data_IF_245395948621
#
_entry.id   IF_245395948621
#
_cell.length_a   1.000
_cell.length_b   1.000
_cell.length_c   1.000
_cell.angle_alpha   90.00
_cell.angle_beta   90.00
_cell.angle_gamma   90.00
#
_symmetry.space_group_name_H-M   'P 1'
#
loop_
_entity.id
_entity.type
_entity.pdbx_description
1 polymer ?
#
# COMPACT_ATOMS: atom_id res chain seq x y z
N UNK A 1 24.26 5.57 15.15
CA UNK A 1 23.56 5.15 14.08
C UNK A 1 23.33 3.67 14.73
N UNK A 2 22.63 3.98 14.83
CA UNK A 2 21.63 3.19 15.34
C UNK A 2 21.29 2.19 15.27
N UNK A 3 21.21 1.42 14.82
CA UNK A 3 21.08 0.38 14.54
C UNK A 3 20.85 -0.43 15.64
N UNK A 4 19.89 -0.35 15.61
CA UNK A 4 20.00 -1.47 16.20
C UNK A 4 18.79 -1.75 15.78
N UNK A 5 18.56 -1.31 15.32
CA UNK A 5 17.27 -2.58 14.80
C UNK A 5 17.39 -3.49 14.30
N UNK A 6 16.87 -4.55 14.70
CA UNK A 6 16.68 -5.58 14.79
C UNK A 6 16.22 -5.95 13.42
N UNK A 7 17.31 -6.52 13.08
CA UNK A 7 16.77 -7.60 11.87
C UNK A 7 16.93 -6.80 10.59
N UNK A 8 16.64 -5.78 9.75
CA UNK A 8 17.30 -5.11 9.01
C UNK A 8 18.40 -4.33 8.59
N UNK A 9 19.13 -4.90 7.78
CA UNK A 9 20.60 -4.20 7.49
C UNK A 9 20.19 -3.00 6.07
N UNK A 10 20.68 -1.55 5.81
CA UNK A 10 20.23 -0.68 5.23
C UNK A 10 21.04 -1.10 4.11
N UNK A 11 20.83 -1.36 2.78
CA UNK A 11 21.37 -1.74 1.94
C UNK A 11 21.53 -0.61 0.99
N UNK A 12 22.48 -0.79 -0.50
CA UNK A 12 22.29 0.07 -1.49
C UNK A 12 21.12 -0.18 -2.31
N UNK A 13 20.31 -1.39 -2.40
CA UNK A 13 19.18 -1.37 -2.95
C UNK A 13 17.92 -0.95 -2.17
N UNK A 14 18.10 -0.78 -0.67
CA UNK A 14 17.19 -0.20 -0.12
C UNK A 14 16.75 1.18 -0.25
N UNK A 15 18.47 1.95 -0.36
CA UNK A 15 18.27 3.53 -0.25
C UNK A 15 17.86 3.58 -1.41
N UNK A 16 17.98 2.98 -2.69
CA UNK A 16 17.95 3.35 -4.25
C UNK A 16 15.76 3.38 -4.22
N UNK A 17 15.70 2.38 -3.43
CA UNK A 17 14.17 2.34 -3.33
C UNK A 17 13.73 3.18 -2.97
N UNK A 18 13.98 3.23 -1.48
CA UNK A 18 13.45 4.48 -1.05
C UNK A 18 13.27 5.79 -1.35
N UNK A 19 14.44 6.16 -2.01
CA UNK A 19 14.66 7.42 -2.86
C UNK A 19 13.58 7.23 -3.88
N UNK A 20 13.22 6.49 -4.49
CA UNK A 20 11.87 6.32 -5.38
C UNK A 20 10.49 6.24 -4.73
N UNK A 21 10.67 5.92 -3.68
CA UNK A 21 9.30 5.81 -2.81
C UNK A 21 8.91 7.40 -2.31
N UNK A 22 10.25 7.78 -2.47
CA UNK A 22 9.85 9.67 -1.49
C UNK A 22 9.82 9.98 -3.06
N UNK A 23 9.91 9.98 -4.14
CA UNK A 23 9.51 11.27 -5.05
C UNK A 23 8.07 10.61 -5.85
N UNK A 24 8.13 9.32 -5.52
CA UNK A 24 6.21 9.04 -5.61
C UNK A 24 5.55 9.68 -4.69
N UNK A 25 5.72 9.80 -3.60
CA UNK A 25 5.10 10.19 -2.50
C UNK A 25 5.31 11.83 -2.76
N UNK A 26 6.26 12.76 -2.91
CA UNK A 26 5.92 14.13 -3.29
C UNK A 26 5.12 14.52 -4.48
N UNK A 27 4.91 13.38 -5.76
CA UNK A 27 4.36 13.81 -6.81
C UNK A 27 2.63 13.53 -6.54
N UNK A 28 2.52 12.57 -5.91
CA UNK A 28 1.14 12.02 -4.99
C UNK A 28 1.08 13.62 -4.61
N UNK A 29 1.29 13.89 -3.22
CA UNK A 29 1.19 15.02 -2.32
C UNK A 29 0.43 16.20 -3.48
N UNK A 30 1.42 16.13 -5.00
CA UNK A 30 0.44 17.52 -5.68
C UNK A 30 -0.66 16.94 -6.24
N UNK A 31 -0.66 15.86 -6.55
CA UNK A 31 -2.19 15.35 -7.04
C UNK A 31 -3.04 15.34 -5.90
N UNK A 32 -2.65 14.88 -4.82
CA UNK A 32 -3.64 14.74 -3.95
C UNK A 32 -4.34 15.92 -3.45
N UNK A 33 -3.54 17.14 -3.08
CA UNK A 33 -4.29 18.50 -3.30
C UNK A 33 -5.60 18.68 -4.08
N UNK A 34 -5.84 18.01 -4.94
CA UNK A 34 -6.87 18.15 -6.24
C UNK A 34 -7.99 17.19 -6.11
N UNK A 35 -7.28 15.38 -6.01
CA UNK A 35 -8.07 14.82 -5.73
C UNK A 35 -7.68 13.82 -4.51
N UNK A 36 -7.97 14.11 -3.09
CA UNK A 36 -7.42 13.74 -2.22
C UNK A 36 -7.46 12.27 -1.59
N UNK A 37 -9.14 11.75 -2.34
CA UNK A 37 -9.17 10.32 -1.86
C UNK A 37 -8.69 9.16 -2.75
N UNK A 38 -9.10 9.35 -3.91
CA UNK A 38 -8.41 8.77 -4.89
C UNK A 38 -6.49 8.94 -5.00
N UNK A 39 -6.13 9.67 -4.96
CA UNK A 39 -4.75 10.02 -5.13
C UNK A 39 -3.99 9.21 -4.13
N UNK A 40 -4.60 9.24 -2.97
CA UNK A 40 -3.58 9.10 -1.52
C UNK A 40 -4.18 6.87 -1.90
N UNK A 41 -5.34 6.83 -2.44
CA UNK A 41 -5.17 5.19 -2.71
C UNK A 41 -4.61 4.81 -3.69
N UNK A 42 -4.54 5.14 -4.37
CA UNK A 42 -3.41 5.14 -5.89
C UNK A 42 -2.20 4.88 -4.88
N UNK A 43 -1.38 5.74 -4.29
CA UNK A 43 -0.18 5.27 -3.84
C UNK A 43 -0.05 4.52 -3.29
N UNK A 44 -1.27 4.46 -1.99
CA UNK A 44 -1.48 3.00 -1.21
C UNK A 44 -1.58 1.69 -1.73
N UNK A 45 -1.98 1.81 -2.80
CA UNK A 45 -1.92 0.87 -3.72
C UNK A 45 -0.44 0.01 -4.09
N UNK A 46 0.45 1.23 -4.82
CA UNK A 46 1.65 1.21 -5.44
C UNK A 46 2.73 0.90 -4.10
N UNK A 47 2.36 1.22 -3.26
CA UNK A 47 3.15 1.06 -2.10
C UNK A 47 3.19 -0.28 -1.25
N UNK A 48 1.82 -0.52 -1.63
CA UNK A 48 1.94 -1.81 -0.78
C UNK A 48 2.58 -3.01 -1.97
N UNK A 49 2.01 -2.79 -3.09
CA UNK A 49 2.33 -3.70 -4.10
C UNK A 49 3.82 -3.68 -3.95
N UNK A 50 4.64 -2.43 -4.12
CA UNK A 50 6.17 -2.50 -4.00
C UNK A 50 6.95 -3.37 -2.66
N UNK A 51 5.97 -3.16 -1.70
CA UNK A 51 6.66 -3.87 -0.47
C UNK A 51 6.31 -5.31 -0.66
N UNK A 52 5.35 -5.77 -1.31
CA UNK A 52 5.29 -6.99 -1.15
C UNK A 52 6.45 -7.99 -2.50
N UNK A 53 6.15 -6.68 -3.45
CA UNK A 53 7.39 -7.08 -4.26
C UNK A 53 9.10 -7.31 -3.33
N UNK A 54 9.31 -6.55 -2.77
CA UNK A 54 10.56 -6.37 -2.35
C UNK A 54 10.42 -7.97 -1.28
N UNK A 55 10.05 -7.98 -0.44
CA UNK A 55 9.37 -8.81 0.35
C UNK A 55 9.67 -9.98 -0.47
N UNK A 56 9.54 -10.11 -1.52
CA UNK A 56 9.40 -11.79 -2.28
C UNK A 56 10.71 -11.70 -3.19
N UNK A 57 11.07 -10.51 -3.38
CA UNK A 57 12.43 -10.82 -4.67
C UNK A 57 13.37 -10.43 -3.75
N UNK A 58 13.46 -9.43 -2.57
CA UNK A 58 14.77 -9.19 -2.01
C UNK A 58 15.06 -10.00 -0.54
N UNK A 59 13.91 -10.53 -0.53
CA UNK A 59 13.60 -11.27 0.95
C UNK A 59 13.46 -10.33 2.15
N UNK A 60 13.24 -9.40 2.24
CA UNK A 60 13.17 -8.37 3.29
C UNK A 60 12.10 -9.06 4.62
N UNK A 61 12.76 -9.14 5.46
CA UNK A 61 11.54 -9.43 7.09
C UNK A 61 10.91 -8.34 7.07
N UNK A 62 10.18 -8.04 8.18
CA UNK A 62 8.94 -7.14 8.42
C UNK A 62 9.98 -6.26 9.28
N UNK A 63 11.17 -6.16 9.37
CA UNK A 63 11.89 -5.07 10.11
C UNK A 63 12.21 -4.28 9.29
N UNK A 64 12.17 -4.06 7.90
CA UNK A 64 12.36 -2.75 6.96
C UNK A 64 11.23 -2.23 6.67
N UNK A 65 10.42 -2.16 7.60
CA UNK A 65 8.82 -1.81 7.20
C UNK A 65 9.01 -0.14 8.59
N UNK A 66 9.65 -0.67 9.57
CA UNK A 66 10.24 0.04 10.83
C UNK A 66 11.45 1.24 9.70
N UNK A 67 12.69 0.57 9.50
CA UNK A 67 13.13 1.58 8.72
C UNK A 67 12.47 2.32 7.35
N UNK A 68 11.80 1.68 6.83
CA UNK A 68 10.85 2.59 5.92
C UNK A 68 10.51 4.11 6.59
N UNK A 69 9.28 3.36 7.56
CA UNK A 69 8.71 4.43 7.86
C UNK A 69 9.07 5.65 8.77
N UNK A 70 10.54 5.52 9.07
CA UNK A 70 11.37 6.56 9.95
C UNK A 70 11.55 7.43 8.82
N UNK A 71 12.40 6.66 7.89
CA UNK A 71 12.56 7.71 6.66
C UNK A 71 11.93 8.44 5.96
N UNK A 72 10.12 7.88 5.84
CA UNK A 72 9.54 8.97 5.00
C UNK A 72 9.16 9.80 5.78
N UNK A 73 8.78 9.36 7.30
CA UNK A 73 8.01 10.53 8.15
C UNK A 73 8.97 11.49 8.62
N UNK A 74 10.55 11.37 8.26
CA UNK A 74 11.38 11.87 8.50
C UNK A 74 11.20 12.67 7.10
N UNK A 75 11.69 12.39 6.06
CA UNK A 75 10.88 13.34 4.64
C UNK A 75 9.67 14.11 5.07
N UNK A 76 9.05 13.30 4.97
CA UNK A 76 7.22 14.12 5.18
C UNK A 76 6.70 14.29 6.78
N UNK A 77 7.04 15.15 7.47
CA UNK A 77 6.72 14.73 8.86
C UNK A 77 5.09 15.63 9.00
N UNK A 78 4.70 16.33 8.15
CA UNK A 78 3.33 16.73 7.65
C UNK A 78 2.30 15.45 7.74
N UNK A 79 2.69 14.58 7.01
CA UNK A 79 1.68 13.74 6.38
C UNK A 79 1.71 12.57 6.83
N UNK A 80 0.63 11.89 6.96
CA UNK A 80 -0.05 11.20 8.18
C UNK A 80 0.00 9.82 7.03
N UNK A 81 -0.09 8.37 8.19
CA UNK A 81 -0.47 7.36 7.28
C UNK A 81 0.87 6.57 7.18
N UNK A 82 2.00 6.96 7.27
CA UNK A 82 3.39 6.25 7.24
C UNK A 82 3.90 5.78 8.41
N UNK A 83 3.10 5.79 9.64
CA UNK A 83 3.58 4.58 10.52
C UNK A 83 3.83 3.14 10.08
N UNK A 84 4.69 2.64 10.96
CA UNK A 84 5.08 1.19 10.61
C UNK A 84 3.65 -0.06 10.41
N UNK A 85 2.55 0.50 11.51
CA UNK A 85 1.17 -0.28 11.47
C UNK A 85 0.71 -0.15 10.50
N UNK A 86 0.50 1.22 9.40
CA UNK A 86 -0.37 1.22 8.48
C UNK A 86 0.46 1.07 7.32
N UNK A 87 1.48 1.08 7.37
CA UNK A 87 2.24 0.38 6.23
C UNK A 87 2.16 -1.34 6.48
N UNK A 88 1.91 -1.87 7.30
CA UNK A 88 1.21 -2.84 7.23
C UNK A 88 0.10 -3.32 6.87
N UNK A 89 -0.71 -2.36 7.12
CA UNK A 89 -2.63 -2.23 6.78
C UNK A 89 -2.10 -1.87 5.30
N UNK A 90 -1.41 -0.97 5.06
CA UNK A 90 -1.48 -0.92 2.96
C UNK A 90 -1.08 -1.89 2.37
N UNK A 91 0.28 -2.81 2.94
CA UNK A 91 0.58 -4.28 2.16
C UNK A 91 -0.94 -5.69 2.56
N UNK A 92 -1.42 -5.12 3.57
CA UNK A 92 -2.50 -6.16 3.35
C UNK A 92 -3.57 -6.07 2.62
N UNK A 93 -3.78 -4.91 2.53
CA UNK A 93 -4.72 -4.15 1.73
C UNK A 93 -4.43 -4.51 -0.03
N UNK A 94 -3.16 -4.71 -0.35
CA UNK A 94 -3.05 -5.04 -1.75
C UNK A 94 -2.72 -6.57 -2.24
N UNK A 95 -2.48 -6.70 -1.04
CA UNK A 95 -2.48 -8.41 -1.16
C UNK A 95 -3.80 -9.01 -0.81
N UNK A 96 -4.56 -8.19 -0.11
CA UNK A 96 -6.13 -8.98 -0.24
C UNK A 96 -6.90 -8.69 -1.20
N UNK A 97 -6.65 -7.89 -1.74
CA UNK A 97 -7.82 -7.23 -3.07
C UNK A 97 -6.88 -7.94 -4.39
N UNK A 98 -5.17 -8.51 -4.46
CA UNK A 98 -4.78 -8.70 -5.95
C UNK A 98 -4.41 -10.32 -5.78
N UNK A 99 -5.23 -10.81 -4.45
CA UNK A 99 -4.57 -12.58 -4.04
C UNK A 99 -6.14 -12.80 -5.38
N UNK A 100 -6.58 -13.57 -5.73
CA UNK A 100 -7.64 -14.68 -6.66
C UNK A 100 -8.57 -15.13 -5.24
N UNK A 101 -10.01 -14.57 -5.59
CA UNK A 101 -10.83 -15.38 -5.06
C UNK A 101 -10.87 -14.09 -3.72
N UNK A 102 -10.51 -13.99 -2.61
CA UNK A 102 -10.17 -13.27 -1.54
C UNK A 102 -10.83 -11.54 -1.71
N UNK A 103 -10.11 -11.08 -2.47
CA UNK A 103 -10.66 -9.90 -2.56
C UNK A 103 -11.48 -9.87 -3.31
N UNK A 104 -12.22 -10.23 -4.65
CA UNK A 104 -12.60 -10.39 -5.24
C UNK A 104 -14.16 -10.61 -4.93
N UNK A 105 -14.46 -11.47 -3.85
CA UNK A 105 -15.35 -11.79 -2.78
C UNK A 105 -15.81 -10.93 -2.25
N UNK A 106 -15.15 -10.25 -1.71
CA UNK A 106 -15.21 -9.06 -0.54
C UNK A 106 -16.10 -8.15 -1.58
N UNK A 107 -15.79 -7.51 -2.76
CA UNK A 107 -15.94 -6.39 -3.75
C UNK A 107 -17.46 -7.17 -4.65
N UNK A 108 -17.40 -8.34 -4.94
CA UNK A 108 -19.01 -8.41 -5.50
C UNK A 108 -19.64 -8.48 -4.09
N UNK A 109 -19.47 -8.68 -3.07
CA UNK A 109 -20.37 -8.78 -1.63
C UNK A 109 -20.59 -7.35 -1.59
N UNK A 110 -19.65 -6.20 -1.68
CA UNK A 110 -20.61 -4.64 -1.95
C UNK A 110 -21.41 -4.69 -3.01
N UNK A 111 -20.58 -4.97 -3.92
CA UNK A 111 -21.49 -4.42 -5.38
C UNK A 111 -23.18 -5.40 -5.44
N UNK A 112 -23.17 -6.01 -4.31
CA UNK A 112 -24.84 -6.70 -4.23
C UNK A 112 -25.59 -6.92 -5.63
N UNK A 113 -25.15 -8.35 -6.02
CA UNK A 113 -25.91 -8.97 -7.25
C UNK A 113 -25.09 -8.94 -7.94
N UNK A 114 -23.77 -8.86 -8.06
CA UNK A 114 -22.43 -9.01 -9.38
C UNK A 114 -22.86 -10.99 -9.15
N UNK A 115 -23.29 -11.36 -10.57
CA UNK A 115 -23.59 -12.94 -10.91
C UNK A 115 -22.54 -13.76 -10.78
N UNK A 116 -21.84 -12.60 -11.75
CA UNK A 116 -20.84 -13.57 -12.49
C UNK A 116 -19.73 -13.19 -11.68
N UNK A 117 -18.52 -14.07 -11.59
CA UNK A 117 -17.41 -14.34 -11.16
C UNK A 117 -16.23 -12.94 -12.27
N UNK A 118 -16.13 -12.00 -11.67
CA UNK A 118 -14.77 -10.93 -12.62
C UNK A 118 -13.71 -12.03 -13.24
N UNK A 119 -14.09 -11.41 -14.55
CA UNK A 119 -12.65 -11.72 -15.74
C UNK A 119 -11.50 -10.96 -14.71
N UNK A 120 -10.68 -11.44 -15.69
CA UNK A 120 -9.37 -10.57 -15.90
C UNK A 120 -9.18 -8.81 -16.44
N UNK A 121 -9.54 -8.42 -17.40
CA UNK A 121 -10.41 -7.47 -17.51
C UNK A 121 -10.94 -6.83 -15.93
N UNK A 122 -11.83 -6.99 -15.62
CA UNK A 122 -12.69 -6.90 -14.36
C UNK A 122 -11.63 -6.59 -13.17
N UNK A 123 -10.44 -6.85 -13.36
CA UNK A 123 -9.71 -6.84 -11.80
C UNK A 123 -9.22 -4.94 -12.06
N UNK A 124 -8.87 -4.74 -13.47
CA UNK A 124 -9.09 -2.92 -13.46
C UNK A 124 -9.90 -2.22 -12.76
N UNK A 125 -10.83 -2.87 -13.08
CA UNK A 125 -12.16 -1.74 -12.46
C UNK A 125 -12.26 -2.13 -11.24
N UNK A 126 -12.03 -3.05 -10.46
CA UNK A 126 -12.13 -3.19 -9.21
C UNK A 126 -11.24 -2.44 -8.20
N UNK A 127 -10.17 -2.60 -9.48
CA UNK A 127 -8.79 -1.55 -8.85
C UNK A 127 -9.47 -0.23 -8.33
N UNK A 128 -10.11 0.30 -9.53
CA UNK A 128 -10.45 1.62 -9.94
C UNK A 128 -11.63 2.07 -8.44
N UNK A 129 -12.47 0.92 -8.47
CA UNK A 129 -13.48 0.93 -7.17
C UNK A 129 -12.62 0.86 -5.99
N UNK A 130 -11.80 0.09 -6.00
CA UNK A 130 -10.92 -0.13 -4.36
C UNK A 130 -10.70 1.68 -4.19
N UNK A 131 -10.07 1.93 -5.02
CA UNK A 131 -9.36 3.09 -4.74
C UNK A 131 -10.13 4.33 -4.68
N UNK A 132 -11.62 4.34 -4.77
CA UNK A 132 -12.72 4.94 -4.61
C UNK A 132 -13.41 5.26 -3.00
N UNK A 133 -12.93 3.94 -2.28
CA UNK A 133 -13.39 3.64 -1.46
C UNK A 133 -12.68 4.38 0.01
N UNK A 134 -12.92 5.11 1.23
CA UNK A 134 -12.24 6.11 1.80
C UNK A 134 -11.56 4.79 2.43
N UNK A 135 -10.35 5.30 2.82
CA UNK A 135 -9.26 4.09 3.42
C UNK A 135 -9.56 3.40 4.96
N UNK A 136 -10.45 4.37 5.54
CA UNK A 136 -10.93 3.50 6.70
C UNK A 136 -12.21 3.02 6.60
N UNK A 137 -12.50 2.96 5.46
CA UNK A 137 -13.70 1.75 4.68
C UNK A 137 -13.21 0.54 4.82
N UNK A 138 -12.09 0.64 3.60
CA UNK A 138 -10.84 -0.45 2.78
C UNK A 138 -10.23 -1.56 4.02
N UNK A 139 -10.14 -0.78 5.45
CA UNK A 139 -9.59 -1.31 6.73
C UNK A 139 -10.71 -2.37 7.41
N UNK A 140 -12.05 -1.74 7.39
CA UNK A 140 -13.24 -2.35 7.54
C UNK A 140 -13.67 -3.68 7.04
N UNK A 141 -13.65 -3.38 5.80
CA UNK A 141 -13.80 -4.79 4.82
C UNK A 141 -12.96 -5.72 5.14
N UNK A 142 -11.24 -4.90 4.95
CA UNK A 142 -10.42 -6.40 5.14
C UNK A 142 -10.61 -6.66 6.94
N UNK A 143 -10.46 -6.43 7.47
CA UNK A 143 -10.34 -6.62 8.66
C UNK A 143 -11.94 -7.19 9.39
N UNK A 144 -12.36 -7.37 9.03
CA UNK A 144 -14.25 -7.46 9.38
C UNK A 144 -14.11 -9.59 9.97
#
# INVERSE_FOLDING_TARGET
MSKNEVGFAVTDEYKSWIDDIKKRIRQAQIKAAIKVNYELLDLYWELGKDIVKKQESAKWGDAFLKTMSKDLQKAFPDLSGLSPQNLKHIRYWYKFYSQEGIGLQAVTQLEDGLDDAPSRPALQEIEKLIKSIPWGHNQRIMYK
#
